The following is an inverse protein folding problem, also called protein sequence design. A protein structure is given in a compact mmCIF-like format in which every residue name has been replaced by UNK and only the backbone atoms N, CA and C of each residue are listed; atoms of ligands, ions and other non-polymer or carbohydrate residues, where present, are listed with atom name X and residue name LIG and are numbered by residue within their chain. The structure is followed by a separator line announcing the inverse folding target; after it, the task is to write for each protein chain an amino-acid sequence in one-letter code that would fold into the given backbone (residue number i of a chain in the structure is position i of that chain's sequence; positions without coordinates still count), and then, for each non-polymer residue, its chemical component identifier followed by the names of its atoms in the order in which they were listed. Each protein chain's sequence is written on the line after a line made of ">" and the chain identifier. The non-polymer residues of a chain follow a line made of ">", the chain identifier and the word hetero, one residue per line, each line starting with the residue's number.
data_IF_471023464158
#
_entry.id   IF_471023464158
#
_cell.length_a   1.000
_cell.length_b   1.000
_cell.length_c   1.000
_cell.angle_alpha   90.00
_cell.angle_beta   90.00
_cell.angle_gamma   90.00
#
_symmetry.space_group_name_H-M   'P 1'
#
loop_
_entity.id
_entity.type
_entity.pdbx_description
1 polymer ?
#
# COMPACT_ATOMS: atom_id res chain seq x y z
N UNK A 1 -6.32 26.48 20.54
CA UNK A 1 -5.09 26.47 20.16
C UNK A 1 -5.19 24.63 19.44
N UNK A 2 -4.56 24.94 18.53
CA UNK A 2 -4.83 23.50 17.50
C UNK A 2 -4.20 22.21 18.00
N UNK A 3 -4.15 21.62 18.78
CA UNK A 3 -3.90 20.08 19.27
C UNK A 3 -3.51 19.69 17.39
N UNK A 4 -2.23 19.03 17.27
CA UNK A 4 -1.98 18.48 15.74
C UNK A 4 -1.95 17.03 16.31
N UNK A 5 -2.82 16.65 15.18
CA UNK A 5 -3.21 15.48 14.32
C UNK A 5 -2.15 14.72 14.41
N UNK A 6 -1.74 13.75 15.48
CA UNK A 6 -0.71 12.95 15.07
C UNK A 6 -0.71 11.60 13.94
N UNK A 7 -0.28 12.29 12.71
CA UNK A 7 -0.73 10.82 12.00
C UNK A 7 -0.05 9.73 12.28
N UNK A 8 -0.61 8.98 12.31
CA UNK A 8 -0.37 7.25 12.95
C UNK A 8 0.00 6.55 11.96
N UNK A 9 1.19 6.83 12.00
CA UNK A 9 2.38 5.29 11.18
C UNK A 9 1.91 4.03 11.63
N UNK A 10 1.36 3.26 10.25
CA UNK A 10 1.70 1.70 10.47
C UNK A 10 2.84 1.12 9.66
N UNK A 11 3.37 0.76 10.63
CA UNK A 11 4.97 -0.33 10.28
C UNK A 11 4.11 -1.84 10.41
N UNK A 12 4.31 -2.26 8.78
CA UNK A 12 3.29 -3.73 9.18
C UNK A 12 4.74 -4.33 7.76
N UNK A 13 5.66 -5.58 8.12
CA UNK A 13 5.74 -6.37 8.03
C UNK A 13 6.37 -6.64 6.47
N UNK A 14 7.47 -6.47 5.60
CA UNK A 14 7.18 -6.71 3.75
C UNK A 14 6.08 -8.15 3.33
N UNK A 15 6.50 -8.89 4.36
CA UNK A 15 5.43 -10.53 3.42
C UNK A 15 3.90 -10.14 3.48
N UNK A 16 3.13 -9.03 4.28
CA UNK A 16 1.99 -8.90 3.98
C UNK A 16 1.41 -8.45 2.75
N UNK A 17 2.17 -7.67 2.06
CA UNK A 17 2.75 -6.60 1.10
C UNK A 17 2.24 -7.26 -0.19
N UNK A 18 1.00 -6.38 -1.34
CA UNK A 18 0.74 -6.86 -2.65
C UNK A 18 2.51 -7.29 -3.45
N UNK A 19 2.69 -7.75 -4.13
CA UNK A 19 3.66 -8.50 -4.99
C UNK A 19 3.64 -8.81 -6.07
N UNK A 20 4.56 -8.82 -7.03
CA UNK A 20 4.30 -9.22 -8.30
C UNK A 20 5.34 -10.66 -8.35
N UNK A 21 5.24 -11.37 -9.23
CA UNK A 21 5.89 -12.48 -9.29
C UNK A 21 7.28 -12.16 -9.37
N UNK A 22 7.88 -11.50 -9.35
CA UNK A 22 9.30 -10.71 -9.19
C UNK A 22 9.63 -10.03 -8.08
N UNK A 23 8.59 -10.45 -7.15
CA UNK A 23 9.03 -9.76 -5.31
C UNK A 23 9.29 -8.34 -5.52
N UNK A 24 8.78 -7.42 -6.66
CA UNK A 24 8.57 -5.95 -6.16
C UNK A 24 7.55 -5.44 -5.75
N UNK A 25 7.47 -4.63 -4.92
CA UNK A 25 6.50 -3.69 -4.27
C UNK A 25 5.47 -3.21 -5.19
N UNK A 26 4.49 -3.67 -5.12
CA UNK A 26 3.48 -2.78 -5.74
C UNK A 26 3.21 -1.53 -5.14
N UNK A 27 4.18 -0.14 -5.44
CA UNK A 27 4.05 0.87 -4.64
C UNK A 27 2.46 1.59 -5.33
N UNK A 28 2.49 1.52 -6.33
CA UNK A 28 1.26 1.77 -7.26
C UNK A 28 0.03 1.74 -6.13
N UNK A 29 -0.24 0.20 -6.11
CA UNK A 29 -1.45 -0.33 -5.07
C UNK A 29 -1.39 0.13 -3.59
N UNK A 30 -0.44 0.18 -2.88
CA UNK A 30 -0.57 0.83 -1.46
C UNK A 30 -0.90 2.41 -1.47
N UNK A 31 -0.01 2.63 -2.66
CA UNK A 31 -0.63 4.48 -2.86
C UNK A 31 -2.21 4.36 -2.74
N UNK A 32 -2.86 3.65 -3.96
CA UNK A 32 -3.89 3.99 -4.55
C UNK A 32 -4.91 3.36 -3.14
N UNK A 33 -4.46 2.04 -2.59
CA UNK A 33 -5.31 1.95 -1.04
C UNK A 33 -5.04 3.10 -0.11
N UNK A 34 -4.32 3.41 0.25
CA UNK A 34 -3.96 4.59 1.29
C UNK A 34 -4.81 6.41 0.89
N UNK A 35 -4.75 6.27 -0.35
CA UNK A 35 -5.60 7.72 -0.94
C UNK A 35 -6.95 7.39 -1.34
N UNK A 36 -7.52 5.77 -1.55
CA UNK A 36 -8.70 5.69 -1.64
C UNK A 36 -9.07 5.63 -3.25
N UNK A 37 -8.50 5.86 -4.08
CA UNK A 37 -7.94 5.73 -5.44
C UNK A 37 -8.30 4.13 -6.14
N UNK A 38 -8.57 4.31 -7.54
CA UNK A 38 -9.08 2.79 -8.19
C UNK A 38 -7.48 2.12 -8.09
N UNK A 39 -7.61 0.87 -7.87
CA UNK A 39 -6.27 -0.03 -7.77
C UNK A 39 -5.25 -0.32 -9.13
N UNK A 40 -6.34 -0.02 -10.42
CA UNK A 40 -6.13 -0.34 -11.56
C UNK A 40 -5.87 -2.03 -11.84
N UNK A 41 -5.38 -2.49 -12.94
CA UNK A 41 -4.89 -3.48 -13.36
C UNK A 41 -4.17 -4.21 -11.66
N UNK A 42 -4.53 -5.77 -11.18
CA UNK A 42 -4.18 -6.16 -10.23
C UNK A 42 -3.61 -7.55 -10.76
N UNK A 43 -4.02 -8.14 -12.41
CA UNK A 43 -3.37 -9.03 -13.11
C UNK A 43 -2.08 -9.97 -13.11
N UNK A 44 -1.42 -8.94 -12.14
CA UNK A 44 0.37 -8.94 -12.06
C UNK A 44 0.58 -9.32 -10.41
N UNK A 45 -0.49 -9.47 -9.95
CA UNK A 45 -0.24 -10.36 -8.48
C UNK A 45 -0.09 -11.50 -8.39
N UNK A 46 0.69 -11.86 -7.80
CA UNK A 46 1.44 -13.54 -7.25
C UNK A 46 -0.03 -13.95 -6.47
N UNK A 47 -0.74 -15.04 -7.09
CA UNK A 47 -1.35 -15.73 -6.18
C UNK A 47 -0.18 -16.41 -4.97
#
# INVERSE_FOLDING_TARGET
>A
MQTADRKKVSVRPFRWMSRTRSGKIMRRVLKARALGEDEGDLSTLEN
#
